data_IF_111520888703
#
_entry.id   IF_111520888703
#
_cell.length_a   1.000
_cell.length_b   1.000
_cell.length_c   1.000
_cell.angle_alpha   90.00
_cell.angle_beta   90.00
_cell.angle_gamma   90.00
#
_symmetry.space_group_name_H-M   'P 1'
#
loop_
_entity.id
_entity.type
_entity.pdbx_description
1 polymer ?
#
# COMPACT_ATOMS: atom_id res chain seq x y z
N UNK A 1 -7.59 -7.28 16.27
CA UNK A 1 -8.23 -7.09 15.09
C UNK A 1 -7.61 -5.87 14.71
N UNK A 2 -6.72 -6.18 13.36
CA UNK A 2 -6.08 -5.32 12.85
C UNK A 2 -6.90 -4.33 12.02
N UNK A 3 -7.06 -3.07 12.49
CA UNK A 3 -8.09 -1.91 11.80
C UNK A 3 -7.51 -0.70 11.35
N UNK A 4 -5.83 -1.32 11.31
CA UNK A 4 -4.93 0.22 10.85
C UNK A 4 -5.59 0.61 9.45
N UNK A 5 -5.16 0.40 8.83
CA UNK A 5 -5.55 0.64 7.14
C UNK A 5 -6.73 1.53 7.47
N UNK A 6 -7.74 1.36 8.17
CA UNK A 6 -8.99 2.62 8.30
C UNK A 6 -9.02 3.80 8.95
N UNK A 7 -7.59 3.86 10.21
CA UNK A 7 -7.08 4.48 10.63
C UNK A 7 -6.20 6.03 9.95
N UNK A 8 -5.84 5.34 8.74
CA UNK A 8 -4.61 6.15 8.32
C UNK A 8 -5.91 7.52 7.22
N UNK A 9 -5.14 8.36 7.29
CA UNK A 9 -5.68 9.63 6.20
C UNK A 9 -6.13 9.06 5.10
N UNK A 10 -7.63 9.31 4.75
CA UNK A 10 -8.17 9.38 3.40
C UNK A 10 -7.18 9.26 2.65
N UNK A 11 -6.45 10.57 2.05
CA UNK A 11 -5.79 10.53 1.35
C UNK A 11 -4.58 9.66 0.76
N UNK A 12 -4.08 9.00 2.16
CA UNK A 12 -2.91 8.06 2.61
C UNK A 12 -3.29 6.53 1.56
N UNK A 13 -4.61 6.65 2.00
CA UNK A 13 -5.41 5.18 1.84
C UNK A 13 -5.44 4.95 0.60
N UNK A 14 -5.85 6.45 -0.53
CA UNK A 14 -6.13 6.02 -1.61
C UNK A 14 -4.72 5.94 -2.67
N UNK A 15 -3.68 6.83 -1.64
CA UNK A 15 -2.27 6.24 -2.52
C UNK A 15 -1.95 5.13 -2.50
N UNK A 16 -2.23 4.37 -1.31
CA UNK A 16 -2.14 3.04 -0.91
C UNK A 16 -2.25 1.70 -2.48
N UNK A 17 -3.84 2.45 -2.03
CA UNK A 17 -4.79 1.35 -3.21
C UNK A 17 -4.54 1.57 -4.51
N UNK A 18 -3.85 2.63 -4.84
CA UNK A 18 -3.61 3.50 -6.42
C UNK A 18 -2.04 2.86 -6.86
N UNK A 19 -1.27 2.62 -5.91
CA UNK A 19 0.18 2.19 -6.00
C UNK A 19 -0.06 0.44 -6.26
N UNK A 20 -0.82 0.04 -5.39
CA UNK A 20 -0.84 -1.42 -5.39
C UNK A 20 -1.63 -1.90 -6.60
N UNK A 21 -2.76 -1.13 -6.76
CA UNK A 21 -3.76 -1.50 -8.30
C UNK A 21 -2.60 -1.75 -9.47
N UNK A 22 -1.66 -0.24 -9.20
CA UNK A 22 -0.37 -0.42 -10.26
C UNK A 22 0.51 -1.52 -10.25
N UNK A 23 1.03 -1.99 -9.33
CA UNK A 23 2.11 -3.12 -9.00
C UNK A 23 1.34 -3.86 -9.24
N UNK A 24 0.45 -4.34 -9.02
CA UNK A 24 -0.42 -5.80 -9.12
C UNK A 24 -0.53 -5.58 -11.05
N UNK A 25 -1.12 -4.86 -11.37
CA UNK A 25 -1.27 -4.57 -12.78
C UNK A 25 -0.66 -5.15 -13.99
N UNK A 26 0.72 -4.31 -13.31
CA UNK A 26 1.79 -4.34 -14.31
C UNK A 26 3.04 -5.44 -13.96
N UNK A 27 3.09 -6.24 -12.33
CA UNK A 27 3.66 -7.60 -12.34
C UNK A 27 3.38 -8.82 -11.81
N UNK A 28 2.20 -8.49 -11.76
CA UNK A 28 1.26 -9.83 -11.06
C UNK A 28 1.28 -10.05 -9.74
N UNK A 29 0.76 -11.15 -9.36
CA UNK A 29 0.01 -11.11 -7.91
C UNK A 29 1.44 -11.70 -7.14
N UNK A 30 2.55 -12.15 -7.98
CA UNK A 30 3.83 -13.02 -7.53
C UNK A 30 4.58 -11.91 -7.42
N UNK A 31 4.97 -11.10 -8.21
CA UNK A 31 6.10 -10.33 -8.38
C UNK A 31 5.69 -8.74 -7.66
N UNK A 32 4.36 -8.29 -7.30
CA UNK A 32 4.04 -7.34 -6.83
C UNK A 32 4.82 -7.15 -5.59
N UNK A 33 5.34 -5.71 -5.51
CA UNK A 33 6.49 -5.88 -4.27
C UNK A 33 5.81 -4.55 -3.38
N UNK A 34 5.37 -5.19 -1.86
CA UNK A 34 4.51 -4.31 -0.91
C UNK A 34 5.97 -3.52 -0.05
N UNK A 35 6.50 -3.68 -0.56
CA UNK A 35 7.47 -2.46 -0.43
C UNK A 35 8.13 -1.47 -1.48
N UNK A 36 7.45 -1.23 -2.53
CA UNK A 36 7.62 -0.52 -3.68
C UNK A 36 6.04 0.34 -3.66
N UNK A 37 5.11 -0.64 -3.18
CA UNK A 37 3.74 0.05 -3.06
C UNK A 37 3.78 0.95 -1.96
N UNK A 38 4.05 0.85 -0.68
CA UNK A 38 4.34 1.70 0.52
C UNK A 38 5.17 2.67 -0.03
N UNK A 39 6.52 2.23 -0.95
CA UNK A 39 7.29 3.56 -1.25
C UNK A 39 7.00 4.58 -1.92
N UNK A 40 6.22 4.04 -2.90
CA UNK A 40 5.12 4.97 -4.10
C UNK A 40 4.27 5.96 -3.48
N UNK A 41 3.32 5.10 -2.40
CA UNK A 41 2.72 5.37 -1.88
C UNK A 41 2.93 6.67 -0.53
N UNK A 42 4.37 6.58 -0.47
CA UNK A 42 4.79 7.67 0.50
C UNK A 42 4.73 7.42 2.14
N UNK A 43 4.73 5.93 2.49
CA UNK A 43 3.84 5.94 3.48
C UNK A 43 5.25 5.15 4.81
N UNK A 44 5.33 5.15 5.79
CA UNK A 44 6.31 4.58 6.49
C UNK A 44 6.22 3.00 6.35
N UNK A 45 7.34 2.12 5.91
CA UNK A 45 7.26 0.78 5.97
C UNK A 45 6.17 -0.11 6.95
N UNK A 46 6.63 0.55 8.28
CA UNK A 46 5.82 0.04 9.41
C UNK A 46 4.29 0.42 9.38
N UNK A 47 3.43 1.52 8.51
CA UNK A 47 2.18 1.03 8.45
C UNK A 47 1.46 0.30 7.59
N UNK A 48 1.88 -0.41 6.95
CA UNK A 48 1.30 -1.75 5.96
C UNK A 48 1.39 -2.45 7.09
N UNK A 49 2.00 -3.19 8.10
CA UNK A 49 2.05 -4.30 8.57
C UNK A 49 1.39 -4.52 10.14
N UNK A 50 1.53 -2.36 10.69
CA UNK A 50 0.79 -2.49 11.83
C UNK A 50 -0.25 -1.61 11.83
#
# INVERSE_FOLDING_TARGET
>A
MTTTFHNVEPDKQQRIIEAAMKHFAENGYKDASTNKIVKEAGIGKGMLFY
#
